data_IF_043406883771
#
_entry.id   IF_043406883771
#
_cell.length_a   1.000
_cell.length_b   1.000
_cell.length_c   1.000
_cell.angle_alpha   90.00
_cell.angle_beta   90.00
_cell.angle_gamma   90.00
#
_symmetry.space_group_name_H-M   'P 1'
#
loop_
_entity.id
_entity.type
_entity.pdbx_description
1 polymer ?
#
# COMPACT_ATOMS: atom_id res chain seq x y z
N UNK A 1 -28.25 1.03 -12.14
CA UNK A 1 -27.07 1.66 -12.24
C UNK A 1 -25.94 0.22 -12.62
N UNK A 2 -24.98 0.08 -13.60
CA UNK A 2 -24.54 -1.02 -14.33
C UNK A 2 -23.17 -0.70 -14.00
N UNK A 3 -22.33 -1.53 -13.17
CA UNK A 3 -20.93 -1.46 -12.83
C UNK A 3 -20.61 -3.05 -13.74
N UNK A 4 -19.21 -2.81 -14.04
CA UNK A 4 -18.62 -4.20 -14.06
C UNK A 4 -17.83 -4.53 -12.66
N UNK A 5 -17.70 -5.67 -12.60
CA UNK A 5 -16.93 -5.93 -10.97
C UNK A 5 -16.05 -7.26 -12.37
N UNK A 6 -14.61 -7.55 -11.71
CA UNK A 6 -13.61 -8.35 -12.42
C UNK A 6 -14.05 -9.39 -10.99
N UNK A 7 -14.65 -10.43 -11.96
CA UNK A 7 -15.01 -11.37 -10.60
C UNK A 7 -14.26 -13.00 -11.23
N UNK A 8 -13.41 -13.87 -10.46
CA UNK A 8 -12.25 -14.73 -10.84
C UNK A 8 -13.30 -15.86 -11.42
N UNK A 9 -12.49 -16.22 -12.32
CA UNK A 9 -13.59 -17.13 -13.92
C UNK A 9 -12.94 -18.66 -13.86
N UNK A 10 -11.59 -18.85 -12.61
CA UNK A 10 -11.43 -20.28 -13.05
C UNK A 10 -9.91 -20.50 -12.25
N UNK A 11 -9.14 -21.60 -12.18
CA UNK A 11 -8.31 -22.07 -11.79
C UNK A 11 -7.05 -20.81 -11.73
N UNK A 12 -6.43 -20.42 -10.82
CA UNK A 12 -5.28 -19.61 -10.76
C UNK A 12 -3.71 -20.36 -11.27
N UNK A 13 -2.95 -20.09 -12.12
CA UNK A 13 -2.12 -20.28 -12.86
C UNK A 13 -0.79 -19.56 -11.67
N UNK A 14 0.54 -20.41 -11.05
CA UNK A 14 1.82 -19.57 -10.39
C UNK A 14 2.81 -19.95 -11.45
N UNK A 15 3.54 -18.75 -11.39
CA UNK A 15 4.97 -18.45 -11.76
C UNK A 15 5.73 -18.09 -10.87
N UNK A 16 6.94 -18.32 -10.75
CA UNK A 16 8.18 -18.42 -9.67
C UNK A 16 9.36 -17.73 -9.68
N UNK A 17 8.94 -16.63 -8.72
CA UNK A 17 10.48 -15.76 -9.13
C UNK A 17 11.33 -15.95 -7.71
N UNK A 18 12.46 -15.84 -7.64
CA UNK A 18 13.25 -15.56 -7.22
C UNK A 18 14.35 -14.20 -7.10
N UNK A 19 14.20 -13.30 -5.47
CA UNK A 19 15.36 -12.33 -5.93
C UNK A 19 16.16 -12.24 -4.88
N UNK A 20 18.46 -11.96 -5.34
CA UNK A 20 18.59 -11.78 -4.09
C UNK A 20 19.61 -10.78 -4.60
N UNK A 21 19.69 -9.90 -3.31
CA UNK A 21 19.83 -8.61 -3.39
C UNK A 21 19.44 -7.65 -4.34
N UNK A 22 19.68 -7.06 -5.81
CA UNK A 22 19.68 -6.43 -6.56
C UNK A 22 18.90 -7.05 -7.86
N UNK A 23 19.89 -8.68 -7.84
CA UNK A 23 19.05 -9.50 -9.36
C UNK A 23 18.02 -10.34 -8.71
N UNK A 24 17.03 -10.36 -9.80
CA UNK A 24 15.66 -10.81 -9.94
C UNK A 24 15.82 -12.23 -10.98
N UNK A 25 15.43 -13.31 -10.77
CA UNK A 25 15.18 -14.14 -11.88
C UNK A 25 13.82 -14.71 -11.73
N UNK A 26 13.29 -14.75 -12.94
CA UNK A 26 12.04 -15.29 -12.99
C UNK A 26 12.41 -16.70 -13.66
N UNK A 27 11.30 -17.78 -13.21
CA UNK A 27 11.47 -18.69 -13.44
C UNK A 27 10.18 -18.66 -15.25
N UNK A 28 10.58 -19.19 -16.48
CA UNK A 28 10.49 -19.29 -17.61
C UNK A 28 9.23 -20.19 -17.47
N UNK A 29 7.31 -19.42 -17.26
CA UNK A 29 6.57 -20.07 -17.30
C UNK A 29 5.69 -20.55 -18.54
N UNK A 30 5.76 -22.31 -18.29
CA UNK A 30 4.70 -22.91 -19.85
C UNK A 30 3.54 -22.35 -19.96
N UNK A 31 3.00 -21.14 -19.41
CA UNK A 31 1.31 -20.73 -19.27
C UNK A 31 1.65 -19.07 -20.19
N UNK A 32 0.48 -18.76 -20.77
CA UNK A 32 0.16 -17.56 -21.84
C UNK A 32 -0.99 -17.02 -20.55
N UNK A 33 -0.20 -15.91 -20.28
CA UNK A 33 -1.27 -14.45 -19.23
C UNK A 33 -2.53 -14.81 -20.22
N UNK A 34 -3.46 -14.80 -20.03
CA UNK A 34 -4.93 -14.27 -20.34
C UNK A 34 -5.49 -13.02 -19.89
N UNK A 35 -5.43 -11.99 -20.63
CA UNK A 35 -5.99 -10.54 -19.84
C UNK A 35 -7.48 -11.10 -20.05
N UNK A 36 -8.32 -10.42 -19.55
CA UNK A 36 -8.31 -9.65 -17.91
C UNK A 36 -7.59 -11.04 -17.28
N UNK A 37 -6.64 -10.34 -16.07
CA UNK A 37 -6.37 -11.20 -14.80
C UNK A 37 -6.34 -10.62 -13.96
N UNK A 38 -6.22 -11.43 -12.75
CA UNK A 38 -5.94 -10.58 -11.36
C UNK A 38 -4.42 -11.00 -10.81
N UNK A 39 -3.53 -10.69 -10.84
CA UNK A 39 -2.48 -11.38 -9.61
C UNK A 39 -2.24 -11.36 -8.10
N UNK A 40 -1.74 -12.49 -7.80
CA UNK A 40 -1.64 -11.83 -6.43
C UNK A 40 -0.17 -12.92 -6.16
N UNK A 41 0.47 -11.88 -5.71
CA UNK A 41 1.92 -12.39 -5.24
C UNK A 41 2.34 -12.58 -4.10
N UNK A 42 2.76 -13.40 -3.24
CA UNK A 42 3.46 -14.07 -2.14
C UNK A 42 4.83 -14.30 -1.85
N UNK A 43 5.09 -13.70 -1.05
CA UNK A 43 7.32 -13.22 -0.93
C UNK A 43 7.08 -13.57 0.36
N UNK A 44 8.49 -14.39 0.43
CA UNK A 44 8.75 -15.36 1.53
C UNK A 44 10.60 -15.17 1.38
N UNK A 45 11.04 -14.49 2.41
CA UNK A 45 12.13 -14.56 2.78
C UNK A 45 12.86 -15.80 3.65
N UNK A 46 13.96 -16.54 2.50
CA UNK A 46 14.66 -17.70 3.28
C UNK A 46 15.29 -17.46 4.40
N UNK A 47 15.26 -18.47 5.63
CA UNK A 47 15.89 -18.35 6.76
C UNK A 47 16.65 -19.90 6.86
N UNK A 48 17.72 -19.86 7.30
CA UNK A 48 18.73 -20.89 7.90
C UNK A 48 18.26 -21.36 8.92
N UNK A 49 17.84 -20.90 10.42
CA UNK A 49 17.73 -20.72 11.06
C UNK A 49 16.15 -19.89 11.52
N UNK A 50 15.85 -20.10 12.80
CA UNK A 50 14.72 -19.03 13.30
C UNK A 50 14.76 -17.72 13.12
N UNK A 51 16.01 -17.30 13.53
CA UNK A 51 16.70 -16.07 13.36
C UNK A 51 17.79 -15.74 12.41
N UNK A 52 17.91 -16.31 11.76
CA UNK A 52 18.65 -16.01 10.54
C UNK A 52 18.76 -15.65 9.51
N UNK A 53 18.06 -14.77 8.83
CA UNK A 53 17.52 -14.54 7.20
C UNK A 53 18.75 -14.59 6.53
N UNK A 54 18.77 -15.39 5.14
CA UNK A 54 19.51 -14.88 3.84
C UNK A 54 18.38 -13.64 3.29
N UNK A 55 19.50 -12.79 2.40
CA UNK A 55 19.51 -12.05 1.45
C UNK A 55 18.59 -13.06 0.14
N UNK A 56 17.57 -14.11 0.49
CA UNK A 56 17.13 -14.43 -0.89
C UNK A 56 15.63 -14.65 -0.82
N UNK A 57 14.78 -13.90 -1.55
CA UNK A 57 13.68 -14.10 -1.67
C UNK A 57 12.99 -14.98 -2.44
N UNK A 58 11.64 -16.00 -2.36
CA UNK A 58 11.10 -16.55 -2.90
C UNK A 58 9.46 -15.45 -3.52
N UNK A 59 9.44 -15.73 -4.54
CA UNK A 59 8.21 -15.11 -4.97
C UNK A 59 7.19 -16.10 -5.40
N UNK A 60 6.14 -16.33 -5.07
CA UNK A 60 4.94 -16.94 -5.90
C UNK A 60 3.68 -15.96 -6.16
N UNK A 61 3.92 -15.60 -7.79
CA UNK A 61 2.59 -15.42 -8.19
C UNK A 61 1.80 -15.69 -8.86
N UNK A 62 0.45 -15.65 -8.15
CA UNK A 62 -0.25 -16.33 -9.11
C UNK A 62 -1.48 -15.65 -9.76
N UNK A 63 -1.74 -16.27 -11.15
CA UNK A 63 -2.37 -15.02 -11.77
C UNK A 63 -4.08 -16.01 -11.95
N UNK A 64 -5.01 -15.45 -11.62
CA UNK A 64 -6.23 -15.80 -12.10
C UNK A 64 -7.11 -14.91 -13.30
N UNK A 65 -7.86 -15.92 -13.90
CA UNK A 65 -8.36 -15.36 -15.38
C UNK A 65 -9.64 -14.89 -14.55
N UNK A 66 -9.79 -13.68 -15.29
CA UNK A 66 -11.13 -12.78 -14.86
C UNK A 66 -12.16 -12.69 -15.86
N UNK A 67 -13.38 -12.28 -15.39
CA UNK A 67 -14.24 -12.04 -16.47
C UNK A 67 -14.93 -11.07 -15.51
N UNK A 68 -15.76 -9.78 -16.46
CA UNK A 68 -16.13 -8.59 -16.21
C UNK A 68 -18.14 -8.97 -16.57
N UNK A 69 -18.37 -9.55 -14.86
CA UNK A 69 -19.88 -9.34 -14.32
C UNK A 69 -20.53 -7.97 -14.43
N UNK A 70 -21.17 -7.70 -14.82
CA UNK A 70 -22.40 -6.86 -14.93
C UNK A 70 -23.47 -6.66 -13.87
N UNK A 71 -22.73 -5.72 -12.73
CA UNK A 71 -23.82 -5.99 -11.41
C UNK A 71 -24.87 -4.84 -11.66
N UNK A 72 -26.27 -5.08 -11.63
CA UNK A 72 -27.15 -3.76 -11.71
C UNK A 72 -27.50 -3.72 -10.13
N UNK A 73 -26.57 -2.27 -9.55
CA UNK A 73 -27.07 -1.96 -8.31
C UNK A 73 -28.55 -0.62 -8.27
N UNK A 74 -29.06 -1.28 -6.96
CA UNK A 74 -30.45 -0.16 -6.79
C UNK A 74 -29.80 0.82 -6.57
N UNK A 75 -30.30 2.09 -6.49
CA UNK A 75 -30.23 3.32 -5.65
C UNK A 75 -29.50 3.77 -4.64
N UNK A 76 -30.17 2.38 -4.04
CA UNK A 76 -29.57 3.14 -1.94
C UNK A 76 -28.30 1.82 -2.16
N UNK A 77 -28.19 1.21 -2.14
CA UNK A 77 -26.72 0.16 -2.52
C UNK A 77 -25.70 0.90 -3.63
N UNK A 78 -26.19 1.82 -4.43
CA UNK A 78 -25.22 2.67 -4.91
C UNK A 78 -24.84 3.88 -4.05
N UNK A 79 -25.96 4.27 -3.33
CA UNK A 79 -25.34 5.73 -2.36
C UNK A 79 -24.26 4.92 -1.40
N UNK A 80 -24.50 3.87 -0.85
CA UNK A 80 -23.91 3.12 0.51
C UNK A 80 -22.87 2.89 0.06
N UNK A 81 -23.15 2.53 -0.96
CA UNK A 81 -21.24 2.18 -1.97
C UNK A 81 -20.25 3.54 -2.11
N UNK A 82 -20.96 4.62 -2.52
CA UNK A 82 -20.51 5.85 -2.47
C UNK A 82 -19.96 6.59 -0.95
N UNK A 83 -21.04 6.27 0.04
CA UNK A 83 -20.62 7.30 1.14
C UNK A 83 -19.44 6.18 1.94
N UNK A 84 -19.52 4.68 1.55
CA UNK A 84 -18.44 3.82 2.24
C UNK A 84 -16.88 4.25 1.42
N UNK A 85 -16.96 4.44 -0.01
CA UNK A 85 -15.91 4.99 -0.72
C UNK A 85 -15.03 6.80 -0.57
N UNK A 86 -16.38 6.88 0.05
CA UNK A 86 -15.70 8.43 0.40
C UNK A 86 -14.86 8.40 1.74
N UNK A 87 -15.63 7.25 2.56
CA UNK A 87 -15.24 7.14 3.99
C UNK A 87 -13.35 7.05 3.85
N UNK A 88 -13.74 5.41 3.66
CA UNK A 88 -12.36 5.11 3.29
C UNK A 88 -10.84 6.07 2.70
N UNK A 89 -11.52 7.20 1.80
CA UNK A 89 -10.52 7.91 0.98
C UNK A 89 -10.29 8.94 2.23
N UNK A 90 -11.31 9.48 3.14
CA UNK A 90 -10.67 10.60 4.27
C UNK A 90 -9.88 9.57 4.92
N UNK A 91 -10.39 8.29 5.27
CA UNK A 91 -9.37 7.47 6.70
C UNK A 91 -8.20 7.37 6.34
N UNK A 92 -7.62 7.37 5.15
CA UNK A 92 -6.73 7.55 4.25
C UNK A 92 -5.71 8.65 4.08
N UNK A 93 -6.21 9.63 4.58
CA UNK A 93 -5.60 10.90 4.56
C UNK A 93 -5.51 11.38 5.83
N UNK A 94 -6.19 10.79 6.30
CA UNK A 94 -5.99 11.10 8.30
C UNK A 94 -4.82 10.17 8.38
N UNK A 95 -4.71 8.81 8.12
CA UNK A 95 -3.62 7.68 8.14
C UNK A 95 -2.32 8.35 7.86
N UNK A 96 -2.56 9.40 6.99
CA UNK A 96 -0.90 10.00 6.38
C UNK A 96 -0.76 11.06 6.95
N UNK A 97 -1.47 11.64 7.81
CA UNK A 97 -1.48 12.72 8.83
C UNK A 97 -1.78 14.19 8.33
N UNK A 98 -2.43 13.88 7.34
CA UNK A 98 -3.40 14.83 6.60
C UNK A 98 -4.57 15.84 7.54
N UNK A 99 -4.40 16.76 8.19
CA UNK A 99 -5.73 17.52 8.77
C UNK A 99 -6.69 17.84 7.70
N UNK A 100 -7.83 17.33 7.62
CA UNK A 100 -8.75 17.91 6.38
C UNK A 100 -9.43 19.01 7.77
N UNK A 101 -9.51 20.18 7.28
CA UNK A 101 -9.98 21.26 7.43
C UNK A 101 -11.68 21.62 7.25
N UNK A 102 -12.26 21.28 5.89
CA UNK A 102 -13.12 21.51 5.30
C UNK A 102 -13.65 20.59 4.22
N UNK A 103 -14.93 20.00 4.21
CA UNK A 103 -15.33 18.71 3.69
C UNK A 103 -16.70 18.70 3.13
N UNK A 104 -17.01 19.34 1.53
CA UNK A 104 -17.85 19.39 0.85
C UNK A 104 -18.47 17.98 -0.35
N UNK A 105 -19.33 16.77 -0.21
CA UNK A 105 -19.59 15.97 -1.15
C UNK A 105 -21.48 15.97 -1.68
N UNK A 106 -20.98 15.71 -2.68
CA UNK A 106 -22.59 16.13 -3.55
C UNK A 106 -22.22 14.96 -4.04
N UNK A 107 -23.54 14.21 -3.82
CA UNK A 107 -23.93 12.60 -4.71
C UNK A 107 -25.13 12.69 -5.83
N UNK A 108 -24.78 13.04 -6.79
CA UNK A 108 -25.63 12.85 -8.28
C UNK A 108 -26.24 11.77 -8.67
N UNK A 109 -27.30 11.35 -8.77
CA UNK A 109 -27.45 10.30 -9.62
C UNK A 109 -28.42 10.60 -10.82
N UNK A 110 -27.59 10.73 -12.26
CA UNK A 110 -28.11 11.09 -13.58
C UNK A 110 -27.68 9.96 -14.14
N UNK A 111 -28.96 9.79 -15.48
CA UNK A 111 -28.90 8.59 -16.31
C UNK A 111 -28.26 7.69 -16.41
N UNK A 112 -28.62 6.60 -14.94
CA UNK A 112 -28.26 5.02 -14.63
C UNK A 112 -27.20 5.24 -14.17
N UNK A 113 -26.03 6.50 -13.78
CA UNK A 113 -24.46 6.71 -13.37
C UNK A 113 -24.58 7.47 -12.14
N UNK A 114 -23.75 7.19 -11.11
CA UNK A 114 -23.71 7.72 -9.84
C UNK A 114 -22.45 8.46 -9.87
N UNK A 115 -22.77 10.00 -9.30
CA UNK A 115 -21.39 10.92 -9.53
C UNK A 115 -20.98 11.22 -8.64
N UNK A 116 -20.00 10.92 -7.90
CA UNK A 116 -19.82 11.81 -6.78
C UNK A 116 -18.68 12.47 -6.70
N UNK A 117 -19.42 13.76 -6.17
CA UNK A 117 -18.24 14.96 -6.30
C UNK A 117 -18.23 15.65 -4.66
N UNK A 118 -16.70 15.20 -4.96
CA UNK A 118 -15.90 15.38 -3.81
C UNK A 118 -15.15 17.26 -3.18
N UNK A 119 -15.60 17.88 -2.55
CA UNK A 119 -14.13 18.81 -2.54
C UNK A 119 -13.91 18.82 -0.85
N UNK A 120 -12.44 18.49 -0.91
CA UNK A 120 -11.66 18.20 0.48
C UNK A 120 -10.81 19.62 0.53
N UNK A 121 -10.84 19.89 1.53
CA UNK A 121 -9.51 20.97 1.75
C UNK A 121 -8.65 20.34 2.93
N UNK A 122 -7.70 19.95 2.72
CA UNK A 122 -6.66 19.73 3.70
C UNK A 122 -5.46 20.02 3.94
N UNK A 123 -4.48 20.44 5.11
CA UNK A 123 -3.14 20.66 5.21
C UNK A 123 -2.23 19.46 6.36
N UNK A 124 -1.10 20.00 5.02
CA UNK A 124 -0.33 18.89 5.39
C UNK A 124 1.09 19.19 6.18
N UNK A 125 2.06 18.06 7.19
CA UNK A 125 3.03 19.21 7.37
C UNK A 125 3.75 18.80 6.79
N UNK A 126 5.05 20.06 6.58
CA UNK A 126 5.89 20.15 5.57
C UNK A 126 7.26 19.67 5.98
N UNK A 127 7.56 20.19 7.42
CA UNK A 127 8.48 19.42 7.95
C UNK A 127 8.68 18.00 8.38
N UNK A 128 10.40 17.28 8.18
CA UNK A 128 10.77 16.45 8.20
C UNK A 128 11.71 16.41 9.82
N UNK A 129 11.26 15.29 10.34
CA UNK A 129 12.21 15.19 11.12
C UNK A 129 13.50 15.19 10.93
N UNK A 130 14.05 15.99 11.48
CA UNK A 130 15.72 15.49 11.85
C UNK A 130 16.34 15.13 12.79
N UNK A 131 17.13 14.10 13.25
CA UNK A 131 17.85 14.03 14.85
C UNK A 131 18.67 14.86 14.78
N UNK A 132 18.72 15.58 16.08
CA UNK A 132 19.68 16.49 16.27
C UNK A 132 20.78 15.73 16.37
N UNK A 133 22.28 16.31 15.59
CA UNK A 133 23.52 16.00 15.94
C UNK A 133 23.79 16.16 17.67
N UNK A 134 24.70 14.91 18.32
CA UNK A 134 24.65 14.93 19.65
C UNK A 134 26.44 15.40 19.29
N UNK A 135 26.41 16.79 20.21
CA UNK A 135 28.03 17.65 20.37
C UNK A 135 28.54 16.64 21.14
N UNK A 136 29.26 15.90 20.96
CA UNK A 136 30.40 15.40 22.14
C UNK A 136 30.97 16.70 22.98
N UNK A 137 30.93 16.36 24.17
CA UNK A 137 31.51 17.35 25.24
C UNK A 137 32.70 16.33 25.27
N UNK A 138 33.39 17.18 24.86
CA UNK A 138 35.28 16.95 25.68
C UNK A 138 35.46 17.12 26.85
N UNK A 139 34.94 15.96 27.96
CA UNK A 139 35.65 16.45 29.04
C UNK A 139 36.50 16.39 29.27
N UNK A 140 37.78 17.24 29.32
CA UNK A 140 39.02 17.31 29.06
C UNK A 140 39.43 18.90 29.94
N UNK A 141 38.75 19.06 31.46
CA UNK A 141 39.50 19.94 32.20
C UNK A 141 38.97 19.48 33.76
N UNK A 142 40.65 19.42 34.26
CA UNK A 142 41.42 19.30 35.60
C UNK A 142 41.15 17.83 36.10
N UNK A 143 42.75 17.72 36.05
CA UNK A 143 43.40 16.64 37.06
C UNK A 143 44.73 16.89 37.08
N UNK A 144 45.02 18.22 37.56
CA UNK A 144 46.55 18.47 38.08
C UNK A 144 46.24 18.75 39.74
N UNK A 145 46.53 17.39 40.25
CA UNK A 145 47.15 17.43 41.59
C UNK A 145 47.78 17.89 41.79
N UNK A 146 48.48 19.11 42.61
CA UNK A 146 49.25 20.08 42.76
C UNK A 146 49.68 19.62 44.32
N UNK A 147 50.28 18.30 44.58
CA UNK A 147 50.50 18.07 45.77
C UNK A 147 51.81 18.51 45.92
N UNK A 148 52.98 19.63 46.99
CA UNK A 148 54.34 19.32 47.06
C UNK A 148 54.31 20.44 48.26
N UNK A 149 54.83 20.05 49.22
CA UNK A 149 54.97 20.60 50.39
C UNK A 149 56.36 21.71 50.31
#
# INVERSE_FOLDING_TARGET
>A
MVYSKKVRAGEGKSAYSFSIFSYQISLPSAFQKKEPYISYTESRQLAIAKDYYIPVIIEKTTFYPCEYQEVTLTKSQAKEKADSDVAQFLKKLEEKGVQITDKNVMIDFKDRKCRVHAKISAVERIGRYQPAEVKHISTDERLTEDESD
#
